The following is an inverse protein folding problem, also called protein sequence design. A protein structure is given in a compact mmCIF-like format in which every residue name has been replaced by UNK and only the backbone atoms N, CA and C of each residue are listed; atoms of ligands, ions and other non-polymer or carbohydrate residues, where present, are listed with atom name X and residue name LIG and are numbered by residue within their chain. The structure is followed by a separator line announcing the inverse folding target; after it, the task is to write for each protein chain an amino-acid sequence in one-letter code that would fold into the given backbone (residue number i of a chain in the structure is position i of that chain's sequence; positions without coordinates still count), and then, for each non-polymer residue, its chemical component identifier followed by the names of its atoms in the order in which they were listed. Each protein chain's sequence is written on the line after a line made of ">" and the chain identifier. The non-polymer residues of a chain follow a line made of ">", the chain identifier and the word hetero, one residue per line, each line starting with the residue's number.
data_IF_101098777445
#
_entry.id   IF_101098777445
#
_cell.length_a   1.000
_cell.length_b   1.000
_cell.length_c   1.000
_cell.angle_alpha   90.00
_cell.angle_beta   90.00
_cell.angle_gamma   90.00
#
_symmetry.space_group_name_H-M   'P 1'
#
loop_
_entity.id
_entity.type
_entity.pdbx_description
1 polymer ?
#
# COMPACT_ATOMS: atom_id res chain seq x y z
N UNK A 1 6.60 22.33 43.91
CA UNK A 1 6.32 20.69 43.88
C UNK A 1 5.32 20.68 42.97
N UNK A 2 6.02 20.68 41.47
CA UNK A 2 5.17 19.65 39.94
C UNK A 2 5.17 18.13 40.03
N UNK A 3 4.12 17.81 39.68
CA UNK A 3 3.73 16.56 40.09
C UNK A 3 3.39 16.25 38.31
N UNK A 4 4.89 15.08 38.01
CA UNK A 4 4.72 14.65 36.91
C UNK A 4 3.54 13.52 36.33
N UNK A 5 2.75 13.79 35.46
CA UNK A 5 2.07 13.01 35.36
C UNK A 5 2.79 11.53 34.34
N UNK A 6 2.91 10.37 34.60
CA UNK A 6 3.22 9.11 34.33
C UNK A 6 2.05 9.35 32.97
N UNK A 7 2.62 9.14 31.44
CA UNK A 7 1.92 8.57 30.51
C UNK A 7 1.82 7.26 30.38
N UNK A 8 0.65 6.44 31.11
CA UNK A 8 0.93 4.74 30.35
C UNK A 8 1.09 4.62 29.05
N UNK A 9 1.37 3.62 28.31
CA UNK A 9 1.54 3.13 27.10
C UNK A 9 0.47 2.49 26.82
N UNK A 10 -0.38 3.15 25.99
CA UNK A 10 -1.76 2.41 24.98
C UNK A 10 -1.20 1.28 24.69
N UNK A 11 -1.69 -0.17 25.29
CA UNK A 11 -1.29 -1.18 24.12
C UNK A 11 -1.94 -1.20 23.50
N UNK A 12 -1.32 -1.53 21.91
CA UNK A 12 -1.12 -1.42 20.66
C UNK A 12 -2.59 -3.27 20.46
N UNK A 13 -3.75 -2.89 20.28
CA UNK A 13 -4.15 -4.24 19.93
C UNK A 13 -3.91 -4.65 18.79
N UNK A 14 -3.16 -5.54 18.38
CA UNK A 14 -2.82 -6.19 16.75
C UNK A 14 -3.78 -6.49 16.41
N UNK A 15 -4.43 -6.17 15.56
CA UNK A 15 -5.99 -7.17 14.40
C UNK A 15 -4.87 -7.93 14.42
N UNK A 16 -5.55 -8.88 14.29
CA UNK A 16 -4.79 -10.16 13.90
C UNK A 16 -5.92 -10.42 12.56
N UNK A 17 -5.39 -9.83 11.32
CA UNK A 17 -6.09 -9.85 9.95
C UNK A 17 -5.17 -10.99 9.62
N UNK A 18 -6.89 -11.87 9.86
CA UNK A 18 -7.05 -13.59 8.80
C UNK A 18 -6.59 -13.25 7.54
N UNK A 19 -4.82 -13.51 6.91
CA UNK A 19 -4.20 -13.67 5.54
C UNK A 19 -5.44 -14.02 4.94
N UNK A 20 -5.94 -13.08 3.86
CA UNK A 20 -6.61 -13.68 2.68
C UNK A 20 -5.79 -14.76 2.08
N UNK A 21 -6.38 -15.87 2.14
CA UNK A 21 -5.89 -17.26 1.83
C UNK A 21 -6.22 -16.87 0.43
N UNK A 22 -6.32 -16.01 -0.60
CA UNK A 22 -5.77 -16.08 -2.25
C UNK A 22 -5.35 -14.29 -2.33
N UNK A 23 -3.85 -14.20 -2.42
CA UNK A 23 -3.66 -12.62 -2.77
C UNK A 23 -2.78 -12.89 -3.76
N UNK A 24 -3.57 -11.92 -4.83
CA UNK A 24 -3.02 -12.08 -6.07
C UNK A 24 -1.77 -10.88 -6.52
N UNK A 25 -0.79 -11.61 -6.59
CA UNK A 25 0.25 -10.63 -7.08
C UNK A 25 0.31 -9.79 -8.23
N UNK A 26 0.67 -8.42 -8.39
CA UNK A 26 0.32 -7.71 -9.60
C UNK A 26 1.67 -6.65 -9.24
N UNK A 27 1.77 -6.01 -10.61
CA UNK A 27 2.90 -5.56 -10.63
C UNK A 27 2.46 -3.75 -10.03
N UNK A 28 1.30 -3.58 -9.92
CA UNK A 28 0.61 -2.01 -9.58
C UNK A 28 -0.97 -2.99 -8.90
N UNK A 29 -1.24 -2.28 -7.88
CA UNK A 29 -2.30 -2.07 -7.27
C UNK A 29 -3.65 -1.37 -8.47
N UNK A 30 -4.73 -2.01 -8.40
CA UNK A 30 -5.50 -0.84 -9.14
C UNK A 30 -5.93 0.63 -8.45
N UNK A 31 -6.08 1.43 -9.28
CA UNK A 31 -6.51 2.59 -8.55
C UNK A 31 -7.91 2.60 -7.78
N UNK A 32 -9.18 1.84 -8.04
CA UNK A 32 -10.32 1.33 -7.49
C UNK A 32 -9.84 0.49 -6.03
N UNK A 33 -8.80 -0.12 -6.13
CA UNK A 33 -8.82 -1.14 -4.57
C UNK A 33 -8.33 -0.08 -4.03
N UNK A 34 -7.25 0.69 -4.16
CA UNK A 34 -6.57 1.92 -3.79
C UNK A 34 -8.16 3.01 -2.74
N UNK A 35 -8.85 2.93 -3.80
CA UNK A 35 -9.85 3.98 -2.76
C UNK A 35 -10.72 2.81 -2.08
N UNK A 36 -10.66 2.05 -2.40
CA UNK A 36 -11.59 0.88 -1.57
C UNK A 36 -10.95 0.71 -0.40
N UNK A 37 -9.45 0.39 -0.21
CA UNK A 37 -8.77 0.68 0.88
C UNK A 37 -8.35 1.65 1.44
N UNK A 38 -8.74 2.86 1.37
CA UNK A 38 -8.70 3.64 1.66
C UNK A 38 -10.27 3.67 2.64
N UNK A 39 -11.08 3.35 1.82
CA UNK A 39 -12.68 3.75 2.23
C UNK A 39 -13.09 2.81 3.73
N UNK A 40 -12.46 1.13 3.25
CA UNK A 40 -11.95 0.46 5.15
C UNK A 40 -11.66 0.83 5.67
N UNK A 41 -10.31 2.08 5.33
CA UNK A 41 -9.78 2.21 6.54
C UNK A 41 -10.40 3.08 7.45
N UNK A 42 -11.33 4.02 6.93
CA UNK A 42 -12.33 4.97 7.71
C UNK A 42 -13.36 4.32 8.81
N UNK A 43 -12.99 2.86 8.68
CA UNK A 43 -14.26 2.19 9.72
C UNK A 43 -13.97 2.39 10.76
N UNK A 44 -15.27 3.12 11.91
CA UNK A 44 -14.46 3.29 12.93
C UNK A 44 -13.79 4.31 13.43
N UNK A 45 -13.06 4.97 12.50
CA UNK A 45 -12.25 6.42 12.55
C UNK A 45 -13.14 7.71 12.91
N UNK A 46 -13.05 8.21 14.04
CA UNK A 46 -13.36 10.05 14.00
C UNK A 46 -12.44 10.48 12.24
N UNK A 47 -13.25 11.09 11.60
CA UNK A 47 -12.98 12.10 10.64
C UNK A 47 -14.14 13.54 10.59
N UNK A 48 -12.79 14.42 10.13
CA UNK A 48 -13.52 15.59 10.01
C UNK A 48 -13.97 15.46 8.96
N UNK A 49 -15.29 16.65 8.51
CA UNK A 49 -15.19 17.09 7.36
C UNK A 49 -14.74 17.50 6.00
N UNK A 50 -13.61 18.17 6.20
CA UNK A 50 -12.57 18.56 5.22
C UNK A 50 -12.03 17.10 4.58
N UNK A 51 -11.59 16.58 6.12
CA UNK A 51 -10.98 15.01 5.27
C UNK A 51 -11.62 14.10 4.75
N UNK A 52 -13.18 14.35 4.55
CA UNK A 52 -13.91 13.17 3.61
C UNK A 52 -13.95 14.12 2.70
N UNK A 53 -14.00 15.40 2.45
CA UNK A 53 -14.42 16.03 1.23
C UNK A 53 -12.87 16.25 0.79
N UNK A 54 -12.10 15.86 0.95
CA UNK A 54 -10.65 15.54 0.19
C UNK A 54 -10.45 14.18 0.03
N UNK A 55 -11.37 13.37 0.12
CA UNK A 55 -11.33 12.10 0.09
C UNK A 55 -12.04 12.12 -1.30
N UNK A 56 -13.66 12.72 -1.66
CA UNK A 56 -14.66 12.91 -2.45
C UNK A 56 -13.69 13.43 -3.24
N UNK A 57 -12.86 14.19 -3.98
CA UNK A 57 -12.22 15.03 -4.28
C UNK A 57 -11.44 14.44 -4.90
N UNK A 58 -10.57 13.41 -4.57
CA UNK A 58 -9.48 12.50 -4.70
C UNK A 58 -10.24 11.28 -6.40
N UNK A 59 -11.11 11.07 -5.43
CA UNK A 59 -11.89 10.19 -6.09
C UNK A 59 -12.46 10.50 -7.48
N UNK A 60 -13.36 11.85 -7.26
CA UNK A 60 -13.38 12.31 -8.64
C UNK A 60 -12.31 13.00 -9.41
N UNK A 61 -11.60 13.23 -9.28
CA UNK A 61 -10.20 13.82 -9.97
C UNK A 61 -9.43 12.14 -10.67
N UNK A 62 -9.78 10.81 -10.13
CA UNK A 62 -9.51 9.70 -10.10
C UNK A 62 -10.45 8.80 -11.96
N UNK A 63 -11.94 9.48 -11.56
CA UNK A 63 -12.48 9.25 -12.80
C UNK A 63 -12.37 10.24 -13.74
N UNK A 64 -12.12 11.72 -13.06
CA UNK A 64 -12.10 12.53 -14.94
C UNK A 64 -10.66 12.06 -15.37
N UNK A 65 -10.02 11.40 -14.68
CA UNK A 65 -8.83 11.22 -15.45
C UNK A 65 -8.53 9.87 -16.09
N UNK A 66 -9.43 9.32 -16.35
CA UNK A 66 -9.70 7.65 -16.64
C UNK A 66 -8.59 6.68 -15.98
N UNK A 67 -8.30 7.31 -14.65
CA UNK A 67 -7.76 6.06 -14.35
C UNK A 67 -8.84 4.67 -13.64
N UNK A 68 -10.16 4.98 -12.79
CA UNK A 68 -11.33 4.65 -12.66
C UNK A 68 -12.22 4.89 -13.81
N UNK A 69 -12.88 3.75 -14.41
CA UNK A 69 -13.28 3.50 -15.81
C UNK A 69 -14.60 2.99 -15.20
N UNK A 70 -15.79 3.36 -15.86
CA UNK A 70 -16.94 2.49 -16.00
C UNK A 70 -17.20 1.19 -16.38
N UNK A 71 -16.10 0.76 -17.12
CA UNK A 71 -15.96 -0.27 -17.68
C UNK A 71 -15.10 -1.30 -16.44
N UNK A 72 -14.81 -0.63 -15.35
CA UNK A 72 -14.13 -1.49 -14.72
C UNK A 72 -15.38 -2.49 -13.76
N UNK A 73 -14.84 -3.69 -13.39
CA UNK A 73 -15.37 -4.90 -12.59
C UNK A 73 -15.79 -4.41 -11.10
N UNK A 74 -15.16 -3.15 -10.98
CA UNK A 74 -15.17 -2.45 -9.64
C UNK A 74 -15.75 -1.48 -9.16
N UNK A 75 -16.73 -0.98 -10.47
CA UNK A 75 -16.78 0.41 -11.08
C UNK A 75 -18.57 0.11 -9.89
N UNK A 76 -19.14 -0.76 -9.64
CA UNK A 76 -20.34 -0.55 -8.67
C UNK A 76 -19.77 -0.56 -7.26
N UNK A 77 -19.25 -1.17 -6.74
CA UNK A 77 -18.11 -0.63 -5.09
C UNK A 77 -17.66 0.73 -5.27
N UNK A 78 -17.15 1.45 -6.63
CA UNK A 78 -16.40 2.83 -6.44
C UNK A 78 -18.06 3.64 -6.24
N UNK A 79 -19.08 3.38 -7.70
CA UNK A 79 -20.42 4.46 -7.51
C UNK A 79 -20.87 4.10 -5.72
N UNK A 80 -20.98 3.24 -4.99
CA UNK A 80 -21.79 2.87 -3.47
C UNK A 80 -20.68 3.23 -2.70
N UNK A 81 -19.07 3.59 -2.79
CA UNK A 81 -18.72 4.47 -1.95
C UNK A 81 -18.39 6.32 -2.13
N UNK A 82 -18.62 6.67 -3.55
CA UNK A 82 -19.29 7.68 -3.50
C UNK A 82 -20.23 8.51 -3.20
N UNK A 83 -21.37 7.24 -3.05
CA UNK A 83 -22.55 7.86 -2.88
C UNK A 83 -22.70 8.09 -1.20
N UNK A 84 -21.81 6.98 -0.39
CA UNK A 84 -21.82 6.39 0.65
C UNK A 84 -20.94 8.34 1.86
N UNK A 85 -19.62 8.41 0.67
CA UNK A 85 -19.01 9.88 1.32
C UNK A 85 -19.73 10.91 1.11
N UNK A 86 -20.90 11.33 -0.13
CA UNK A 86 -21.21 12.21 -0.01
C UNK A 86 -22.53 12.58 0.46
N UNK A 87 -23.40 11.41 1.20
CA UNK A 87 -24.13 11.30 2.11
C UNK A 87 -23.55 11.56 3.69
N UNK A 88 -22.57 11.00 3.54
CA UNK A 88 -21.52 11.17 5.17
C UNK A 88 -21.53 12.78 4.91
N UNK A 89 -20.98 13.19 4.21
CA UNK A 89 -20.16 14.58 4.15
C UNK A 89 -21.69 15.56 4.13
N UNK A 90 -22.73 15.64 3.71
CA UNK A 90 -23.73 16.49 3.62
C UNK A 90 -24.68 16.46 4.86
N UNK A 91 -24.50 14.98 5.72
CA UNK A 91 -25.13 15.19 6.98
C UNK A 91 -23.74 15.56 8.61
N UNK A 92 -22.77 15.62 8.26
CA UNK A 92 -21.72 15.88 9.24
C UNK A 92 -21.80 17.12 9.72
N UNK A 93 -21.61 17.40 11.20
CA UNK A 93 -21.72 18.72 11.58
C UNK A 93 -20.31 19.29 12.03
N UNK A 94 -19.68 17.85 12.62
CA UNK A 94 -18.07 18.32 13.19
C UNK A 94 -17.61 17.15 12.53
N UNK A 95 -16.64 16.71 13.70
CA UNK A 95 -15.89 15.54 13.39
C UNK A 95 -16.41 14.16 14.01
N UNK A 96 -16.94 13.10 13.00
CA UNK A 96 -17.71 12.08 13.17
C UNK A 96 -17.01 10.66 12.92
N UNK A 97 -17.47 9.85 13.77
CA UNK A 97 -17.35 8.76 13.17
C UNK A 97 -17.62 8.15 11.97
N UNK A 98 -16.73 7.54 10.87
CA UNK A 98 -17.58 6.56 10.04
C UNK A 98 -17.55 5.20 10.46
N UNK A 99 -18.99 4.88 10.29
CA UNK A 99 -19.59 3.50 10.17
C UNK A 99 -19.81 2.93 8.63
N UNK A 100 -19.32 1.21 8.65
CA UNK A 100 -20.09 0.90 7.21
C UNK A 100 -20.61 -0.62 8.03
N UNK A 101 -21.58 -0.45 7.51
CA UNK A 101 -22.20 -1.87 7.56
C UNK A 101 -21.85 -3.40 7.08
N UNK A 102 -21.99 -4.22 8.00
CA UNK A 102 -20.94 -5.36 8.15
C UNK A 102 -20.42 -5.77 6.95
N UNK A 103 -21.76 -6.39 5.92
CA UNK A 103 -21.73 -6.54 4.82
C UNK A 103 -20.80 -6.43 4.28
N UNK A 104 -21.09 -5.05 3.64
CA UNK A 104 -20.36 -4.00 2.85
C UNK A 104 -19.01 -4.10 3.05
N UNK A 105 -18.72 -3.82 4.88
CA UNK A 105 -16.93 -3.74 5.23
C UNK A 105 -16.26 -5.36 4.81
N UNK A 106 -17.47 -6.48 4.96
CA UNK A 106 -16.41 -8.07 4.99
C UNK A 106 -16.12 -8.30 3.16
N UNK A 107 -17.40 -7.82 2.43
CA UNK A 107 -16.93 -7.88 1.03
C UNK A 107 -15.71 -6.58 0.49
N UNK A 108 -15.81 -5.47 0.83
CA UNK A 108 -14.92 -4.45 0.35
C UNK A 108 -13.46 -4.77 1.11
N UNK A 109 -13.39 -5.40 2.45
CA UNK A 109 -12.28 -5.66 2.64
C UNK A 109 -11.39 -6.82 2.04
N UNK A 110 -11.82 -8.18 1.29
CA UNK A 110 -12.00 -9.10 0.86
C UNK A 110 -11.53 -8.52 -0.53
N UNK A 111 -12.46 -7.33 -1.37
CA UNK A 111 -11.33 -6.85 -2.15
C UNK A 111 -9.94 -6.11 -1.91
N UNK A 112 -9.93 -5.27 -0.23
CA UNK A 112 -9.04 -4.14 -0.32
C UNK A 112 -7.77 -5.31 0.11
N UNK A 113 -8.10 -6.51 0.01
CA UNK A 113 -6.81 -7.38 0.46
C UNK A 113 -6.29 -8.77 -0.68
N UNK A 114 -7.66 -8.42 -1.42
CA UNK A 114 -7.20 -9.09 -2.99
C UNK A 114 -6.14 -9.30 -3.38
N UNK A 115 -5.61 -7.81 -3.87
CA UNK A 115 -4.37 -7.79 -3.96
C UNK A 115 -2.97 -7.31 -3.83
N UNK A 116 -1.66 -7.59 -3.85
CA UNK A 116 -0.48 -7.25 -3.45
C UNK A 116 0.20 -7.04 -4.74
N UNK A 117 1.42 -5.97 -4.51
CA UNK A 117 2.69 -5.62 -5.26
C UNK A 117 3.84 -6.88 -4.87
N UNK A 118 4.04 -7.44 -6.50
CA UNK A 118 5.26 -8.22 -6.51
C UNK A 118 6.38 -7.87 -5.35
N UNK A 119 6.89 -8.66 -4.52
CA UNK A 119 8.14 -8.00 -4.01
C UNK A 119 9.21 -7.84 -4.00
N UNK A 120 9.50 -8.71 -5.75
CA UNK A 120 10.42 -8.13 -6.40
C UNK A 120 10.20 -7.16 -7.36
N UNK A 121 9.34 -6.37 -7.29
CA UNK A 121 9.06 -5.36 -7.76
C UNK A 121 9.62 -4.07 -6.91
N UNK A 122 9.11 -4.30 -6.09
CA UNK A 122 9.91 -2.74 -4.72
C UNK A 122 10.94 -3.56 -4.38
N UNK A 123 11.53 -4.28 -4.58
CA UNK A 123 13.39 -4.30 -5.15
C UNK A 123 14.10 -3.78 -6.12
N UNK A 124 13.60 -3.98 -7.08
CA UNK A 124 13.58 -3.30 -8.60
C UNK A 124 13.27 -1.84 -8.54
N UNK A 125 12.53 -1.36 -7.85
CA UNK A 125 12.30 -0.10 -7.52
C UNK A 125 13.61 0.49 -6.38
N UNK A 126 13.82 -0.31 -5.43
CA UNK A 126 14.63 0.57 -4.48
C UNK A 126 16.18 0.03 -5.40
N UNK A 127 16.26 -0.52 -5.72
CA UNK A 127 17.56 -0.63 -6.88
C UNK A 127 17.70 0.83 -7.50
N UNK A 128 16.73 0.92 -8.50
CA UNK A 128 16.74 1.96 -8.86
C UNK A 128 17.29 3.34 -9.09
N UNK A 129 16.51 3.17 -7.34
CA UNK A 129 17.07 4.95 -6.62
C UNK A 129 18.11 4.30 -5.93
N UNK A 130 18.93 3.69 -6.00
CA UNK A 130 19.95 3.39 -5.60
C UNK A 130 20.89 3.59 -6.53
N UNK A 131 20.96 3.02 -7.71
CA UNK A 131 21.81 3.40 -8.70
C UNK A 131 22.60 4.88 -8.98
N UNK A 132 23.97 4.72 -8.77
CA UNK A 132 24.81 6.32 -9.20
C UNK A 132 25.26 6.38 -7.37
N UNK A 133 24.54 5.94 -6.54
CA UNK A 133 25.07 6.02 -5.10
C UNK A 133 26.26 5.54 -4.79
N UNK A 134 26.89 5.93 -3.51
CA UNK A 134 28.06 5.74 -2.71
C UNK A 134 27.94 5.42 -1.58
N UNK A 135 26.51 5.67 -0.60
CA UNK A 135 26.29 5.71 0.94
C UNK A 135 26.56 4.04 0.81
N UNK A 136 27.39 3.61 1.56
CA UNK A 136 27.85 2.22 1.83
C UNK A 136 26.80 1.78 2.94
N UNK A 137 26.36 2.80 4.05
CA UNK A 137 25.26 2.19 4.51
C UNK A 137 23.55 1.78 4.24
N UNK A 138 23.54 2.30 2.93
CA UNK A 138 22.45 2.46 2.42
C UNK A 138 22.26 1.14 1.65
N UNK A 139 23.55 1.11 1.17
CA UNK A 139 23.93 -0.18 -0.03
C UNK A 139 23.50 -1.30 0.74
N UNK A 140 24.23 -1.72 2.12
CA UNK A 140 24.43 -2.91 2.92
C UNK A 140 22.90 -3.09 3.49
N UNK A 141 22.36 -1.58 3.87
CA UNK A 141 20.71 -1.98 4.20
C UNK A 141 19.97 -2.79 3.53
N UNK A 142 20.13 -2.32 2.00
CA UNK A 142 19.42 -2.90 0.70
C UNK A 142 19.74 -4.37 0.67
N UNK A 143 20.87 -5.03 0.42
CA UNK A 143 21.44 -5.98 0.23
C UNK A 143 20.82 -6.91 1.42
N UNK A 144 20.83 -6.63 3.27
CA UNK A 144 20.26 -7.03 4.01
C UNK A 144 19.17 -7.24 3.59
N UNK A 145 18.19 -6.43 3.47
CA UNK A 145 17.09 -6.66 2.86
C UNK A 145 16.58 -7.37 2.00
N UNK A 146 17.55 -7.69 0.54
CA UNK A 146 17.21 -8.80 -0.34
C UNK A 146 17.94 -10.18 0.16
N UNK A 147 18.85 -10.86 1.29
CA UNK A 147 18.79 -11.59 1.33
C UNK A 147 17.63 -12.09 2.98
N UNK A 148 17.02 -11.11 3.71
CA UNK A 148 15.77 -11.51 4.17
C UNK A 148 14.75 -11.78 3.46
N UNK A 149 14.69 -11.67 2.15
CA UNK A 149 13.43 -11.61 1.37
C UNK A 149 13.74 -13.20 0.55
N UNK A 150 15.17 -13.13 0.20
CA UNK A 150 15.46 -14.65 -0.54
C UNK A 150 15.61 -15.80 0.73
N UNK A 151 15.83 -15.21 1.75
CA UNK A 151 15.58 -16.55 2.80
C UNK A 151 14.59 -17.11 3.39
N UNK A 152 13.39 -15.98 3.74
CA UNK A 152 12.01 -16.14 3.64
C UNK A 152 11.62 -16.61 2.33
N UNK A 153 11.53 -17.05 1.63
CA UNK A 153 11.09 -17.74 0.18
C UNK A 153 10.03 -16.52 -0.14
N UNK A 154 10.47 -15.04 0.01
CA UNK A 154 9.23 -14.02 -0.45
C UNK A 154 9.23 -14.17 -1.95
N UNK A 155 10.19 -14.45 -2.43
CA UNK A 155 10.39 -13.93 -3.87
C UNK A 155 10.18 -15.98 -4.75
N UNK A 156 9.08 -16.30 -4.96
CA UNK A 156 9.12 -17.86 -5.84
C UNK A 156 9.70 -18.02 -6.57
N UNK A 157 9.57 -18.89 -7.42
CA UNK A 157 10.16 -18.73 -8.83
C UNK A 157 8.79 -18.48 -9.79
N UNK A 158 7.81 -18.72 -9.34
CA UNK A 158 6.64 -17.66 -9.91
C UNK A 158 6.52 -16.73 -10.36
N UNK A 159 7.16 -15.95 -9.63
CA UNK A 159 7.31 -14.33 -9.40
C UNK A 159 8.06 -13.89 -10.90
N UNK A 160 7.71 -13.37 -11.95
CA UNK A 160 8.09 -13.25 -13.32
C UNK A 160 8.96 -12.32 -13.33
N UNK A 161 9.67 -11.73 -12.00
CA UNK A 161 10.73 -10.66 -11.63
C UNK A 161 12.09 -11.29 -11.11
N UNK A 162 11.87 -12.39 -10.81
CA UNK A 162 12.76 -13.54 -10.16
C UNK A 162 14.39 -13.26 -10.68
N UNK A 163 14.03 -13.41 -11.77
CA UNK A 163 15.35 -13.54 -11.99
C UNK A 163 16.30 -11.92 -12.51
N UNK A 164 15.41 -10.77 -12.66
CA UNK A 164 16.14 -9.46 -12.47
C UNK A 164 16.41 -9.51 -10.91
N UNK A 165 15.66 -9.75 -9.89
CA UNK A 165 16.35 -9.97 -8.92
C UNK A 165 17.21 -10.67 -8.17
N UNK A 166 17.59 -11.81 -9.05
CA UNK A 166 18.89 -11.87 -8.73
C UNK A 166 19.89 -11.79 -9.65
N UNK A 167 19.82 -11.17 -10.57
CA UNK A 167 20.59 -10.23 -11.33
C UNK A 167 21.24 -8.87 -10.26
N UNK A 168 20.06 -8.47 -10.08
CA UNK A 168 20.60 -6.97 -8.98
C UNK A 168 21.41 -8.13 -7.62
N UNK A 169 20.91 -8.79 -7.16
CA UNK A 169 21.94 -9.62 -5.99
C UNK A 169 23.30 -9.48 -5.78
N UNK A 170 23.84 -10.13 -7.50
CA UNK A 170 24.77 -10.88 -8.19
C UNK A 170 25.99 -9.51 -8.64
N UNK A 171 25.39 -8.35 -9.22
CA UNK A 171 25.38 -7.01 -9.18
C UNK A 171 26.39 -6.17 -7.90
N UNK A 172 25.58 -6.09 -7.04
CA UNK A 172 25.57 -5.64 -5.86
C UNK A 172 26.90 -6.53 -4.98
N UNK A 173 26.89 -7.85 -5.11
CA UNK A 173 27.73 -9.02 -4.22
C UNK A 173 28.96 -8.75 -5.00
N UNK A 174 29.45 -8.26 -6.60
CA UNK A 174 30.48 -8.53 -7.21
C UNK A 174 30.76 -7.09 -7.45
N UNK A 175 30.07 -5.71 -6.83
CA UNK A 175 30.67 -4.66 -7.09
C UNK A 175 32.11 -4.48 -7.06
N UNK A 176 32.86 -3.91 -8.22
CA UNK A 176 34.15 -3.66 -8.38
C UNK A 176 34.51 -1.79 -7.52
N UNK A 177 33.33 -1.12 -7.76
CA UNK A 177 33.45 0.20 -7.69
C UNK A 177 32.41 0.89 -6.42
N UNK A 178 32.93 1.87 -5.35
CA UNK A 178 32.31 2.38 -4.75
C UNK A 178 30.71 2.68 -5.00
N UNK A 179 30.56 3.29 -6.20
CA UNK A 179 29.30 3.51 -6.54
C UNK A 179 28.87 2.31 -7.27
N UNK A 180 27.34 2.50 -7.08
CA UNK A 180 26.53 1.70 -8.02
C UNK A 180 26.03 1.63 -9.41
N UNK A 181 26.40 0.86 -10.25
CA UNK A 181 26.53 1.26 -11.71
C UNK A 181 25.11 1.86 -12.00
N UNK A 182 24.75 2.88 -12.99
CA UNK A 182 23.44 3.13 -13.68
C UNK A 182 23.60 1.87 -14.95
N UNK A 183 22.48 0.93 -14.58
CA UNK A 183 21.98 0.16 -15.71
C UNK A 183 20.82 0.32 -16.15
N UNK A 184 20.64 0.11 -17.67
CA UNK A 184 19.81 -0.25 -18.32
C UNK A 184 18.65 -1.07 -17.85
N UNK A 185 17.76 -0.39 -16.96
CA UNK A 185 16.50 -1.48 -16.72
C UNK A 185 15.43 -1.72 -17.84
N UNK A 186 15.50 -2.82 -18.47
CA UNK A 186 15.05 -3.16 -20.15
C UNK A 186 13.91 -4.75 -19.04
#
# INVERSE_FOLDING_TARGET
>A
MAKKKESTPKEKKVRQSKEPKNVKHVEHIREEVKFIKRYVGLHNKVKTPNAILAFIKALQRSIVQKLIRKTSPLSGEIEMIQNKLVQAYNKMKGDESFAINEKDLNHLVAIAGGEAVYPSIAVIKRYIGLQGQSDEKKIHSFMKYLENLLEKKKITKDDPYADKVNAIYKSIKQRSSAKIAISRVN
#
